data_IF_184193694221
#
_entry.id   IF_184193694221
#
_cell.length_a   1.000
_cell.length_b   1.000
_cell.length_c   1.000
_cell.angle_alpha   90.00
_cell.angle_beta   90.00
_cell.angle_gamma   90.00
#
_symmetry.space_group_name_H-M   'P 1'
#
loop_
_entity.id
_entity.type
_entity.pdbx_description
1 polymer ?
#
# COMPACT_ATOMS: atom_id res chain seq x y z
N UNK A 1 -14.17 0.28 19.71
CA UNK A 1 -13.97 -0.53 17.74
C UNK A 1 -13.67 1.24 17.23
N UNK A 2 -13.58 2.27 18.35
CA UNK A 2 -13.62 3.64 17.29
C UNK A 2 -12.20 3.92 17.61
N UNK A 3 -11.17 3.55 18.66
CA UNK A 3 -9.44 4.04 18.48
C UNK A 3 -8.54 3.21 17.71
N UNK A 4 -8.62 2.06 17.62
CA UNK A 4 -7.87 1.13 16.99
C UNK A 4 -8.19 1.62 15.26
N UNK A 5 -8.89 2.41 14.88
CA UNK A 5 -9.14 2.76 13.37
C UNK A 5 -8.56 4.09 13.07
N UNK A 6 -8.05 5.08 14.22
CA UNK A 6 -7.87 5.66 14.23
C UNK A 6 -6.04 5.94 14.32
N UNK A 7 -5.71 4.90 15.03
CA UNK A 7 -4.53 4.30 15.15
C UNK A 7 -3.71 3.63 13.91
N UNK A 8 -4.58 3.54 13.39
CA UNK A 8 -3.92 2.71 11.82
C UNK A 8 -4.47 3.46 10.75
N UNK A 9 -4.48 4.83 10.39
CA UNK A 9 -5.38 5.51 10.00
C UNK A 9 -6.79 5.28 8.96
N UNK A 10 -7.32 4.09 9.29
CA UNK A 10 -8.26 3.57 8.36
C UNK A 10 -7.46 2.56 7.25
N UNK A 11 -6.05 2.58 7.16
CA UNK A 11 -5.98 1.00 6.33
C UNK A 11 -6.08 -0.02 6.59
N UNK A 12 -7.05 -0.85 5.87
CA UNK A 12 -7.00 -2.05 5.70
C UNK A 12 -6.03 -2.82 5.17
N UNK A 13 -5.37 -3.89 6.34
CA UNK A 13 -3.94 -4.71 5.69
C UNK A 13 -4.59 -6.20 4.75
N UNK A 14 -3.60 -6.55 4.03
CA UNK A 14 -4.04 -7.66 3.50
C UNK A 14 -4.48 -8.78 4.16
N UNK A 15 -5.02 -9.68 3.93
CA UNK A 15 -5.65 -10.98 4.81
C UNK A 15 -4.23 -11.51 5.27
N UNK A 16 -4.27 -12.28 6.67
CA UNK A 16 -3.62 -12.41 7.26
C UNK A 16 -2.44 -11.68 7.58
N UNK A 17 -2.21 -10.41 7.53
CA UNK A 17 -1.04 -9.87 7.93
C UNK A 17 -1.89 -8.79 8.54
N UNK A 18 -0.81 -8.13 9.52
CA UNK A 18 -0.87 -6.64 10.49
C UNK A 18 -0.42 -5.63 9.64
N UNK A 19 -0.61 -4.34 9.92
CA UNK A 19 -0.54 -3.11 9.47
C UNK A 19 0.97 -3.02 9.48
N UNK A 20 1.47 -3.37 10.85
CA UNK A 20 3.07 -3.20 11.46
C UNK A 20 3.68 -4.34 10.27
N UNK A 21 3.21 -5.32 9.78
CA UNK A 21 3.77 -6.48 8.88
C UNK A 21 3.97 -5.52 7.30
N UNK A 22 2.72 -5.21 7.05
CA UNK A 22 2.85 -3.89 5.59
C UNK A 22 4.21 -2.90 5.60
N UNK A 23 4.11 -2.46 7.08
CA UNK A 23 4.71 -1.51 7.25
C UNK A 23 6.75 -1.95 6.90
N UNK A 24 6.60 -3.17 7.35
CA UNK A 24 8.06 -3.99 7.28
C UNK A 24 8.24 -4.64 6.54
N UNK A 25 7.01 -5.20 5.72
CA UNK A 25 7.82 -5.68 4.05
C UNK A 25 8.25 -4.35 3.63
N UNK A 26 7.29 -2.96 3.30
CA UNK A 26 7.91 -1.81 2.36
C UNK A 26 9.35 -1.04 2.78
N UNK A 27 9.12 -1.15 3.81
CA UNK A 27 10.47 -0.94 4.48
C UNK A 27 12.02 -1.74 4.20
N UNK A 28 11.72 -2.99 4.28
CA UNK A 28 12.66 -4.15 3.66
C UNK A 28 12.69 -3.93 2.49
N UNK A 29 11.88 -3.86 1.10
CA UNK A 29 12.06 -3.94 -0.30
C UNK A 29 12.33 -2.53 -0.35
N UNK A 30 12.11 -2.01 -0.01
CA UNK A 30 12.91 -0.03 -0.10
C UNK A 30 14.38 -0.13 0.45
N UNK A 31 14.82 -0.74 1.06
CA UNK A 31 16.36 -0.65 2.04
C UNK A 31 17.04 -1.98 0.69
N UNK A 32 16.49 -2.70 -0.11
CA UNK A 32 16.72 -4.01 -0.33
C UNK A 32 17.07 -4.08 -2.27
N UNK A 33 16.12 -3.13 -2.38
CA UNK A 33 15.74 -2.57 -4.07
C UNK A 33 16.15 -1.08 -4.45
N UNK A 34 16.78 -0.70 -5.62
CA UNK A 34 16.64 0.70 -6.31
C UNK A 34 15.26 0.77 -6.58
N UNK A 35 14.83 2.28 -6.92
CA UNK A 35 13.69 2.42 -7.70
C UNK A 35 13.19 1.83 -8.64
N UNK A 36 14.45 1.99 -9.53
CA UNK A 36 14.05 1.48 -10.85
C UNK A 36 13.81 0.18 -10.89
N UNK A 37 14.74 -1.08 -9.90
CA UNK A 37 14.52 -2.49 -10.12
C UNK A 37 13.41 -2.51 -9.03
N UNK A 38 12.56 -1.73 -8.52
CA UNK A 38 11.25 -2.24 -7.85
C UNK A 38 10.52 -1.70 -8.49
N UNK A 39 10.52 -0.79 -9.21
CA UNK A 39 9.74 -0.46 -10.61
C UNK A 39 9.15 -1.74 -11.72
N UNK A 40 10.47 -2.05 -12.03
CA UNK A 40 10.33 -3.01 -13.26
C UNK A 40 9.69 -4.78 -12.49
N UNK A 41 9.82 -4.71 -11.35
CA UNK A 41 9.66 -5.78 -10.40
C UNK A 41 7.74 -6.17 -10.34
N UNK A 42 7.08 -4.41 -9.82
CA UNK A 42 6.14 -4.15 -9.73
C UNK A 42 5.00 -3.87 -10.91
N UNK A 43 5.90 -3.77 -11.79
CA UNK A 43 5.11 -3.30 -13.33
C UNK A 43 4.26 -3.98 -14.06
N UNK A 44 4.48 -5.67 -13.78
CA UNK A 44 3.60 -6.38 -13.77
C UNK A 44 2.45 -6.66 -13.22
N UNK A 45 2.49 -6.62 -12.25
CA UNK A 45 1.56 -6.34 -11.26
C UNK A 45 0.30 -5.36 -11.22
N UNK A 46 0.72 -4.15 -11.55
CA UNK A 46 -0.04 -3.35 -12.40
C UNK A 46 -0.56 -3.15 -13.62
N UNK A 47 -0.29 -4.44 -14.92
CA UNK A 47 -0.62 -4.08 -16.63
C UNK A 47 -1.33 -5.50 -16.53
N UNK A 48 -0.75 -6.35 -15.40
CA UNK A 48 -1.90 -7.66 -15.64
C UNK A 48 -3.40 -7.73 -14.95
N UNK A 49 -3.37 -6.23 -14.55
CA UNK A 49 -5.14 -6.07 -14.11
C UNK A 49 -5.85 -5.80 -15.09
N UNK A 50 -7.01 -5.94 -14.99
CA UNK A 50 -7.83 -5.57 -16.52
C UNK A 50 -9.33 -4.95 -15.76
N UNK A 51 -9.03 -4.53 -14.39
CA UNK A 51 -10.34 -4.41 -13.82
C UNK A 51 -10.06 -3.52 -12.50
N UNK A 52 -10.67 -2.52 -12.20
CA UNK A 52 -10.21 -1.08 -11.66
C UNK A 52 -11.35 -0.55 -10.54
N UNK A 53 -12.31 -1.35 -10.61
CA UNK A 53 -14.02 -1.26 -9.72
C UNK A 53 -14.02 -1.42 -8.88
N UNK A 54 -12.75 -1.17 -7.95
CA UNK A 54 -12.77 -1.29 -6.26
C UNK A 54 -12.87 -0.08 -5.89
N UNK A 55 -13.76 0.22 -4.98
CA UNK A 55 -14.85 1.34 -4.49
C UNK A 55 -13.90 1.68 -2.72
N UNK A 56 -13.17 0.71 -2.55
CA UNK A 56 -12.98 0.79 -1.50
C UNK A 56 -11.04 1.36 -1.24
N UNK A 57 -10.74 2.01 -0.52
CA UNK A 57 -9.49 2.78 -0.51
C UNK A 57 -8.65 2.79 0.87
N UNK A 58 -7.62 3.20 0.82
CA UNK A 58 -6.46 2.93 1.88
C UNK A 58 -5.80 4.32 2.14
N UNK A 59 -5.63 5.26 2.98
CA UNK A 59 -4.19 6.17 2.79
C UNK A 59 -3.64 5.85 3.39
N UNK A 60 -2.74 5.93 2.48
CA UNK A 60 -0.89 5.14 2.74
C UNK A 60 0.54 6.45 3.16
N UNK A 61 -0.25 7.90 2.72
CA UNK A 61 0.82 8.92 2.87
C UNK A 61 -0.24 10.27 3.29
N UNK A 62 0.19 11.58 3.89
CA UNK A 62 -0.17 12.42 3.52
C UNK A 62 0.40 13.41 1.94
N UNK A 63 -0.14 14.34 1.32
CA UNK A 63 -0.13 14.89 0.36
C UNK A 63 1.42 15.34 0.21
N UNK A 64 1.97 15.20 1.08
CA UNK A 64 3.55 15.33 0.83
C UNK A 64 4.44 14.31 0.37
N UNK A 65 3.72 13.19 1.22
CA UNK A 65 4.12 11.77 0.89
C UNK A 65 4.82 10.93 2.46
N UNK A 66 4.47 11.95 3.37
CA UNK A 66 5.52 11.62 4.45
C UNK A 66 4.06 10.59 5.31
N UNK A 67 4.68 9.62 6.42
CA UNK A 67 3.34 8.63 6.80
C UNK A 67 4.46 7.39 7.25
N UNK A 68 3.95 6.18 7.62
CA UNK A 68 4.50 5.06 7.62
C UNK A 68 5.40 4.50 7.18
N UNK A 69 5.28 4.38 5.77
CA UNK A 69 5.85 3.62 4.71
C UNK A 69 6.96 4.54 3.77
N UNK A 70 7.78 4.03 3.57
CA UNK A 70 9.06 4.60 2.47
C UNK A 70 8.54 6.21 1.79
N UNK A 71 8.94 7.53 1.81
CA UNK A 71 8.28 8.14 0.82
C UNK A 71 9.17 7.87 -0.55
N UNK A 72 10.00 7.19 -1.03
CA UNK A 72 10.30 6.65 -2.49
C UNK A 72 9.26 5.37 -2.90
N UNK A 73 8.91 4.89 -1.78
CA UNK A 73 7.75 3.84 -2.26
C UNK A 73 6.54 4.54 -2.66
N UNK A 74 5.92 5.65 -1.87
CA UNK A 74 4.98 6.63 -2.26
C UNK A 74 5.23 7.33 -3.47
N UNK A 75 6.21 7.61 -3.45
CA UNK A 75 6.75 8.72 -4.99
C UNK A 75 6.57 7.29 -6.26
N UNK A 76 7.22 6.28 -5.83
CA UNK A 76 7.22 5.09 -6.83
C UNK A 76 5.97 4.66 -7.57
N UNK A 77 5.16 4.51 -6.87
CA UNK A 77 3.81 4.21 -6.62
C UNK A 77 3.07 5.63 -7.94
N UNK A 78 3.01 6.51 -7.21
CA UNK A 78 2.26 7.44 -7.91
C UNK A 78 2.86 7.96 -9.17
N UNK A 79 3.91 7.30 -9.91
CA UNK A 79 4.58 6.89 -11.07
C UNK A 79 4.26 6.44 -11.75
N UNK A 80 3.63 4.85 -11.08
CA UNK A 80 3.32 3.63 -11.85
C UNK A 80 1.75 3.79 -12.35
N UNK A 81 1.41 4.05 -10.89
CA UNK A 81 -0.22 3.40 -11.20
C UNK A 81 -0.91 4.69 -12.01
N UNK A 82 -2.18 4.25 -12.56
CA UNK A 82 -3.24 4.83 -13.80
C UNK A 82 -3.96 6.17 -12.42
N UNK A 83 -4.27 7.10 -13.52
CA UNK A 83 -5.19 8.26 -12.59
C UNK A 83 -6.51 7.37 -11.71
N UNK A 84 -6.69 7.94 -10.45
CA UNK A 84 -7.63 7.05 -10.06
C UNK A 84 -7.58 5.66 -9.45
N UNK A 85 -6.32 5.34 -9.24
CA UNK A 85 -6.02 4.09 -8.42
C UNK A 85 -5.50 5.03 -7.24
N UNK A 86 -4.47 5.97 -7.45
CA UNK A 86 -3.86 6.20 -6.57
C UNK A 86 -3.98 8.06 -6.73
N UNK A 87 -4.85 8.47 -6.12
CA UNK A 87 -4.96 9.98 -5.68
C UNK A 87 -5.10 11.13 -4.41
N UNK A 88 -4.36 12.01 -4.55
CA UNK A 88 -4.23 12.86 -3.24
C UNK A 88 -5.58 13.41 -2.84
N UNK A 89 -6.43 13.04 -1.82
CA UNK A 89 -7.50 14.24 -1.60
C UNK A 89 -7.34 15.23 -1.31
N UNK A 90 -7.19 16.41 -1.64
CA UNK A 90 -7.23 17.99 -1.33
C UNK A 90 -8.10 18.19 -1.06
N UNK A 91 -7.79 19.04 0.35
CA UNK A 91 -8.99 20.00 0.97
C UNK A 91 -10.13 20.58 -0.42
N UNK A 92 -9.55 21.11 -0.98
CA UNK A 92 -10.31 21.45 -1.57
C UNK A 92 -11.13 21.19 -2.71
N UNK A 93 -11.10 19.72 -2.94
CA UNK A 93 -11.90 18.91 -3.59
C UNK A 93 -13.24 18.81 -2.65
N UNK A 94 -13.10 18.91 -1.45
CA UNK A 94 -14.43 19.05 -0.51
C UNK A 94 -14.98 20.28 -0.07
N UNK A 95 -14.66 21.41 -1.09
CA UNK A 95 -15.55 22.64 -1.31
C UNK A 95 -16.81 22.33 -1.34
N UNK A 96 -17.84 21.96 -0.20
CA UNK A 96 -19.37 22.06 -0.42
C UNK A 96 -19.89 20.58 -0.28
N UNK A 97 -19.35 19.55 0.83
CA UNK A 97 -19.38 17.74 1.40
C UNK A 97 -20.25 18.44 2.75
N UNK A 98 -20.97 17.68 3.05
CA UNK A 98 -21.88 17.63 3.68
C UNK A 98 -21.09 17.25 5.03
N UNK A 99 -20.02 15.93 5.00
CA UNK A 99 -19.50 15.90 6.08
C UNK A 99 -17.90 15.72 5.58
N UNK A 100 -16.95 15.95 7.09
CA UNK A 100 -15.73 16.13 7.04
C UNK A 100 -15.49 14.43 6.56
N UNK A 101 -14.74 14.48 5.10
CA UNK A 101 -14.16 13.25 4.53
C UNK A 101 -12.67 13.42 5.84
N UNK A 102 -13.26 11.73 6.47
CA UNK A 102 -11.66 11.50 7.46
C UNK A 102 -10.31 11.45 6.63
N UNK A 103 -10.18 11.24 5.19
CA UNK A 103 -8.79 11.07 4.28
C UNK A 103 -8.58 12.37 3.61
N UNK A 104 -9.16 13.48 4.15
CA UNK A 104 -8.65 14.70 3.74
C UNK A 104 -6.64 14.76 3.96
N UNK A 105 -6.30 15.20 2.87
CA UNK A 105 -4.99 15.55 3.05
C UNK A 105 -4.30 14.48 2.98
N UNK A 106 -4.65 13.37 2.20
CA UNK A 106 -3.93 12.23 2.19
C UNK A 106 -3.89 11.18 0.97
N UNK A 107 -2.68 10.66 0.56
CA UNK A 107 -2.77 9.64 -0.38
C UNK A 107 -3.36 8.82 -0.40
N UNK A 108 -4.73 8.58 -1.21
CA UNK A 108 -5.09 7.25 -1.21
C UNK A 108 -4.83 6.05 -1.99
N UNK A 109 -5.06 4.79 -1.94
CA UNK A 109 -4.73 3.90 -2.62
C UNK A 109 -6.00 2.67 -2.52
N UNK A 110 -6.06 2.25 -4.14
CA UNK A 110 -7.29 1.09 -3.79
C UNK A 110 -7.23 0.04 -3.09
N UNK A 111 -7.57 -0.64 -2.01
CA UNK A 111 -7.34 -1.38 -1.21
C UNK A 111 -6.69 -2.64 -1.79
N UNK A 112 -7.88 -3.37 -2.51
CA UNK A 112 -6.90 -4.77 -4.05
C UNK A 112 -5.65 -4.13 -4.29
N UNK A 113 -5.57 -3.51 -4.85
CA UNK A 113 -4.20 -3.19 -5.51
C UNK A 113 -3.10 -2.74 -4.62
N UNK A 114 -3.06 -2.31 -3.15
CA UNK A 114 -2.06 -2.45 -2.50
C UNK A 114 -1.88 -3.01 -1.57
N UNK A 115 -3.11 -4.59 -1.37
CA UNK A 115 -2.92 -5.43 -0.95
C UNK A 115 -1.93 -6.59 -2.25
N UNK A 116 -2.32 -6.57 -3.16
CA UNK A 116 -2.02 -7.02 -4.18
C UNK A 116 -0.07 -6.79 -4.44
N UNK A 117 -0.07 -5.63 -4.19
CA UNK A 117 1.19 -5.22 -4.35
C UNK A 117 1.85 -5.02 -3.24
N UNK A 118 1.34 -5.33 -1.77
CA UNK A 118 2.25 -5.87 -0.78
C UNK A 118 2.77 -7.14 -0.74
N UNK A 119 1.67 -7.90 -0.86
CA UNK A 119 2.15 -9.32 -1.56
C UNK A 119 2.97 -9.32 -2.18
N UNK A 120 2.98 -8.95 -3.55
CA UNK A 120 4.44 -8.87 -4.11
C UNK A 120 5.75 -8.41 -3.80
N UNK A 121 5.56 -7.41 -2.69
CA UNK A 121 6.75 -6.83 -2.40
C UNK A 121 7.15 -8.04 -1.10
N UNK A 122 6.27 -8.60 -0.61
CA UNK A 122 6.87 -9.99 0.84
C UNK A 122 7.62 -10.56 -0.78
N UNK A 123 7.01 -11.83 -1.34
CA UNK A 123 7.69 -12.36 -2.66
C UNK A 123 9.07 -11.44 -3.07
N UNK A 124 9.35 -10.62 -3.26
CA UNK A 124 10.55 -9.56 -3.41
C UNK A 124 11.57 -9.36 -2.11
N UNK A 125 10.87 -9.34 -1.16
CA UNK A 125 11.55 -9.22 0.16
C UNK A 125 12.41 -10.33 0.39
N UNK A 126 14.11 -10.26 0.99
CA UNK A 126 14.79 -11.40 1.12
C UNK A 126 14.88 -12.09 2.33
N UNK A 127 14.51 -13.25 1.88
CA UNK A 127 14.02 -14.42 2.83
C UNK A 127 14.77 -14.42 4.42
N UNK A 128 16.00 -14.19 4.51
CA UNK A 128 16.78 -14.25 5.97
C UNK A 128 16.53 -12.68 6.27
N UNK A 129 15.42 -11.37 5.75
CA UNK A 129 15.57 -10.47 6.71
C UNK A 129 13.80 -10.66 7.09
N UNK A 130 13.28 -11.71 6.65
CA UNK A 130 11.75 -11.92 7.29
C UNK A 130 11.66 -12.43 8.64
N UNK A 131 10.95 -11.69 9.83
CA UNK A 131 10.55 -12.40 11.10
C UNK A 131 9.98 -13.79 10.83
N UNK A 132 9.45 -14.84 11.29
CA UNK A 132 9.29 -16.10 11.03
C UNK A 132 8.23 -16.12 10.35
N UNK A 133 6.55 -15.48 11.28
CA UNK A 133 5.36 -15.28 10.61
C UNK A 133 5.56 -14.88 8.88
N UNK A 134 6.24 -13.70 8.76
CA UNK A 134 6.19 -13.25 7.40
C UNK A 134 6.53 -14.10 6.30
N UNK A 135 7.79 -15.22 6.97
CA UNK A 135 8.04 -16.50 5.86
C UNK A 135 7.02 -17.50 5.59
N UNK A 136 6.10 -17.32 6.88
CA UNK A 136 5.04 -18.44 6.99
C UNK A 136 4.23 -18.13 6.19
N UNK A 137 3.91 -16.80 6.09
CA UNK A 137 2.40 -15.72 5.35
C UNK A 137 3.40 -16.26 3.74
N UNK A 138 4.47 -15.70 3.55
CA UNK A 138 4.77 -15.70 1.94
C UNK A 138 4.65 -17.46 1.55
N UNK A 139 5.41 -18.50 2.54
CA UNK A 139 5.13 -20.21 1.94
C UNK A 139 3.86 -19.90 1.73
N UNK A 140 2.93 -19.60 2.71
CA UNK A 140 1.54 -20.24 2.68
C UNK A 140 1.12 -19.63 1.19
N UNK A 141 1.02 -18.28 0.85
CA UNK A 141 0.92 -17.41 -0.13
C UNK A 141 1.39 -18.32 -1.92
N UNK A 142 2.51 -18.87 -1.35
CA UNK A 142 3.13 -19.37 -2.28
C UNK A 142 2.65 -20.75 -2.87
N UNK A 143 1.71 -21.57 -1.86
CA UNK A 143 1.22 -22.50 -2.02
C UNK A 143 -0.51 -22.83 -2.37
N UNK A 144 -0.56 -21.59 -2.01
CA UNK A 144 -2.02 -21.23 -2.61
C UNK A 144 -3.35 -21.80 -2.03
N UNK A 145 -2.50 -21.83 -0.72
CA UNK A 145 -3.76 -22.21 0.47
C UNK A 145 -4.31 -21.16 1.24
#
# INVERSE_FOLDING_TARGET
MMFEELENYRETAPEGLEIVDVEFIWWTVAACFTRVALRDLLAPVIAERQDWSCFRFSPIADLKGDGRYPCAVIDLLRDMLPPGVLYGVEPDALEGAEEPCEVVGSFIIQDEIWHELTWTALRLAPIELLPGHLRDARFSGDLGL
#
